data_IF_634007357812
#
_entry.id   IF_634007357812
#
_cell.length_a   1.000
_cell.length_b   1.000
_cell.length_c   1.000
_cell.angle_alpha   90.00
_cell.angle_beta   90.00
_cell.angle_gamma   90.00
#
_symmetry.space_group_name_H-M   'P 1'
#
loop_
_entity.id
_entity.type
_entity.pdbx_description
1 polymer ?
#
# COMPACT_ATOMS: atom_id res chain seq x y z
N UNK A 1 12.58 -22.19 -27.22
CA UNK A 1 12.28 -22.53 -26.46
C UNK A 1 13.97 -21.47 -25.08
N UNK A 2 13.80 -20.10 -25.14
CA UNK A 2 14.78 -19.46 -23.91
C UNK A 2 15.41 -20.46 -22.84
N UNK A 3 16.15 -20.28 -22.18
CA UNK A 3 16.89 -20.91 -21.37
C UNK A 3 15.86 -20.61 -20.22
N UNK A 4 15.55 -19.05 -20.36
CA UNK A 4 14.57 -18.93 -19.17
C UNK A 4 13.65 -18.77 -19.46
N UNK A 5 12.52 -19.04 -20.72
CA UNK A 5 11.24 -19.78 -20.31
C UNK A 5 10.96 -21.06 -20.19
N UNK A 6 12.12 -21.73 -20.09
CA UNK A 6 12.17 -23.08 -19.38
C UNK A 6 12.45 -23.21 -18.19
N UNK A 7 13.10 -22.31 -17.27
CA UNK A 7 13.22 -22.21 -15.97
C UNK A 7 12.16 -21.37 -15.73
N UNK A 8 11.46 -20.69 -15.82
CA UNK A 8 9.83 -20.35 -15.95
C UNK A 8 9.00 -21.36 -15.95
N UNK A 9 8.59 -22.05 -16.78
CA UNK A 9 8.06 -23.67 -17.34
C UNK A 9 8.37 -24.85 -15.83
N UNK A 10 10.05 -24.65 -15.55
CA UNK A 10 9.91 -25.66 -14.42
C UNK A 10 9.40 -25.02 -12.93
N UNK A 11 9.46 -23.83 -12.74
CA UNK A 11 9.68 -22.90 -11.49
C UNK A 11 7.95 -22.95 -11.31
N UNK A 12 7.35 -22.60 -12.49
CA UNK A 12 5.76 -22.91 -12.68
C UNK A 12 5.15 -24.37 -12.31
N UNK A 13 5.77 -24.99 -12.30
CA UNK A 13 5.93 -26.78 -12.21
C UNK A 13 6.35 -27.03 -10.32
N UNK A 14 6.55 -25.90 -9.84
CA UNK A 14 7.43 -25.87 -8.63
C UNK A 14 8.26 -27.04 -8.08
N UNK A 15 9.13 -27.41 -9.71
CA UNK A 15 10.31 -27.98 -9.40
C UNK A 15 11.90 -26.72 -9.42
N UNK A 16 12.84 -27.43 -8.88
CA UNK A 16 13.89 -26.30 -8.57
C UNK A 16 14.61 -26.58 -9.98
N UNK A 17 15.37 -25.41 -10.18
CA UNK A 17 16.09 -25.08 -11.47
C UNK A 17 17.92 -25.71 -10.74
N UNK A 18 18.12 -25.87 -11.73
CA UNK A 18 19.82 -26.26 -11.37
C UNK A 18 20.75 -25.26 -10.58
N UNK A 19 21.79 -25.15 -9.67
CA UNK A 19 22.12 -24.34 -9.50
C UNK A 19 22.91 -22.97 -10.11
N UNK A 20 23.77 -23.80 -11.33
CA UNK A 20 24.35 -22.84 -12.49
C UNK A 20 23.02 -21.87 -13.05
N UNK A 21 22.19 -22.34 -13.44
CA UNK A 21 20.72 -21.08 -13.26
C UNK A 21 20.48 -20.26 -12.79
N UNK A 22 20.29 -21.06 -11.50
CA UNK A 22 20.09 -19.79 -10.33
C UNK A 22 20.95 -18.45 -10.36
N UNK A 23 22.24 -18.68 -10.53
CA UNK A 23 23.53 -18.09 -10.52
C UNK A 23 23.18 -17.07 -11.97
N UNK A 24 23.31 -17.35 -12.75
CA UNK A 24 22.83 -16.91 -13.73
C UNK A 24 22.04 -16.00 -14.12
N UNK A 25 20.72 -16.62 -13.52
CA UNK A 25 19.91 -15.64 -13.49
C UNK A 25 19.55 -14.73 -12.16
N UNK A 26 20.50 -14.67 -11.45
CA UNK A 26 21.30 -13.64 -10.06
C UNK A 26 21.47 -12.64 -10.51
N UNK A 27 23.21 -13.28 -11.63
CA UNK A 27 23.75 -11.93 -12.59
C UNK A 27 23.01 -11.11 -13.23
N UNK A 28 22.00 -11.71 -14.30
CA UNK A 28 20.90 -10.87 -15.17
C UNK A 28 20.21 -10.22 -14.13
N UNK A 29 19.81 -10.78 -13.21
CA UNK A 29 18.68 -9.93 -12.48
C UNK A 29 19.34 -8.36 -12.02
N UNK A 30 20.74 -8.71 -11.06
CA UNK A 30 21.56 -7.26 -11.11
C UNK A 30 21.71 -6.69 -11.76
N UNK A 31 22.22 -7.20 -13.16
CA UNK A 31 22.10 -6.23 -14.28
C UNK A 31 21.22 -5.26 -14.54
N UNK A 32 19.51 -5.84 -13.93
CA UNK A 32 19.05 -4.73 -14.31
C UNK A 32 18.63 -3.96 -13.40
N UNK A 33 18.08 -4.38 -12.15
CA UNK A 33 18.27 -4.00 -10.75
C UNK A 33 19.23 -2.67 -10.33
N UNK A 34 20.34 -2.77 -10.62
CA UNK A 34 21.31 -1.66 -10.76
C UNK A 34 21.35 -0.30 -11.68
N UNK A 35 20.34 -0.77 -12.52
CA UNK A 35 19.96 0.59 -13.27
C UNK A 35 18.42 1.41 -12.58
N UNK A 36 17.89 0.22 -11.67
CA UNK A 36 16.70 1.26 -10.81
C UNK A 36 16.87 1.94 -9.85
N UNK A 37 16.89 3.53 -9.83
CA UNK A 37 16.04 4.38 -8.42
C UNK A 37 15.93 3.33 -7.30
N UNK A 38 15.97 4.23 -6.05
CA UNK A 38 15.36 3.45 -4.99
C UNK A 38 13.67 3.56 -5.00
N UNK A 39 13.56 4.95 -5.37
CA UNK A 39 11.93 5.27 -5.71
C UNK A 39 11.70 4.91 -7.41
N UNK A 40 11.16 3.39 -8.00
CA UNK A 40 10.81 3.46 -8.97
C UNK A 40 9.31 4.07 -9.90
N UNK A 41 9.54 4.22 -11.11
CA UNK A 41 8.09 4.98 -11.60
C UNK A 41 7.48 4.02 -12.49
N UNK A 42 6.29 3.85 -11.76
CA UNK A 42 4.99 2.86 -12.39
C UNK A 42 3.85 3.48 -12.81
N UNK A 43 3.26 2.97 -14.07
CA UNK A 43 1.88 3.83 -14.53
C UNK A 43 1.24 2.92 -14.51
N UNK A 44 0.02 2.88 -14.16
CA UNK A 44 -1.13 2.65 -14.18
C UNK A 44 -1.71 2.13 -16.12
N UNK A 45 -2.19 1.34 -16.32
CA UNK A 45 -3.01 0.23 -15.35
C UNK A 45 -1.81 -0.83 -14.58
N UNK A 46 -2.21 -1.28 -13.42
CA UNK A 46 -1.00 -1.68 -12.44
C UNK A 46 -1.79 -2.81 -11.15
N UNK A 47 -1.45 -3.99 -11.08
CA UNK A 47 -2.29 -4.62 -10.18
C UNK A 47 -0.79 -4.90 -8.77
N UNK A 48 -0.54 -4.28 -7.71
CA UNK A 48 -0.07 -4.29 -6.06
C UNK A 48 -0.15 -5.31 -5.49
N UNK A 49 0.77 -6.08 -5.35
CA UNK A 49 0.45 -7.26 -4.28
C UNK A 49 1.12 -6.99 -2.97
N UNK A 50 1.40 -7.74 -1.95
CA UNK A 50 1.49 -7.14 -0.89
C UNK A 50 2.50 -8.57 -0.57
N UNK A 51 2.74 -8.99 0.80
CA UNK A 51 3.56 -10.42 1.00
C UNK A 51 3.09 -11.54 0.59
N UNK A 52 4.49 -12.55 0.06
CA UNK A 52 4.37 -13.91 -0.58
C UNK A 52 4.65 -14.92 0.50
N UNK A 53 5.66 -14.63 1.48
CA UNK A 53 6.27 -15.40 2.19
C UNK A 53 6.49 -17.08 1.73
N UNK A 54 6.90 -17.24 0.78
CA UNK A 54 7.17 -18.33 0.15
C UNK A 54 5.80 -19.20 -0.12
N UNK A 55 5.02 -18.99 -0.36
CA UNK A 55 3.43 -19.71 -0.19
C UNK A 55 3.24 -19.88 -1.80
N UNK A 56 4.23 -20.83 -2.33
CA UNK A 56 4.04 -20.79 -3.60
C UNK A 56 2.70 -21.15 -4.37
N UNK A 57 2.38 -22.23 -4.38
CA UNK A 57 0.75 -22.24 -5.21
C UNK A 57 -0.08 -21.39 -4.43
N UNK A 58 -0.19 -20.65 -3.72
CA UNK A 58 -0.69 -19.09 -3.03
C UNK A 58 -0.23 -17.72 -3.95
N UNK A 59 0.67 -17.50 -4.47
CA UNK A 59 1.52 -17.09 -5.44
C UNK A 59 0.80 -17.37 -6.87
N UNK A 60 0.44 -18.86 -7.33
CA UNK A 60 -0.13 -19.29 -8.42
C UNK A 60 -1.51 -18.88 -8.76
N UNK A 61 -2.22 -19.47 -7.38
CA UNK A 61 -3.47 -18.56 -7.52
C UNK A 61 -3.99 -16.86 -7.76
N UNK A 62 -2.95 -16.35 -7.13
CA UNK A 62 -2.36 -14.89 -7.28
C UNK A 62 -2.55 -14.45 -8.82
N UNK A 63 -1.88 -15.16 -9.38
CA UNK A 63 -1.76 -15.18 -11.13
C UNK A 63 -2.80 -15.44 -11.53
N UNK A 64 -3.45 -16.05 -11.47
CA UNK A 64 -4.66 -16.68 -11.52
C UNK A 64 -6.07 -15.72 -11.76
N UNK A 65 -6.14 -15.18 -10.56
CA UNK A 65 -6.89 -14.12 -10.07
C UNK A 65 -6.40 -12.50 -10.87
N UNK A 66 -5.18 -12.32 -10.33
CA UNK A 66 -5.06 -11.38 -11.03
C UNK A 66 -4.54 -10.75 -12.89
N UNK A 67 -4.37 -11.97 -13.32
CA UNK A 67 -3.98 -12.03 -14.71
C UNK A 67 -2.64 -12.54 -14.84
N UNK A 68 -2.01 -13.08 -16.13
CA UNK A 68 -0.57 -13.34 -16.08
C UNK A 68 0.35 -12.84 -17.13
N UNK A 69 1.18 -12.38 -16.74
CA UNK A 69 2.43 -11.62 -17.45
C UNK A 69 2.70 -12.07 -19.12
N UNK A 70 2.54 -11.41 -19.94
CA UNK A 70 2.99 -9.71 -19.77
C UNK A 70 1.82 -9.25 -20.11
N UNK A 71 0.32 -9.48 -19.95
CA UNK A 71 -0.98 -8.86 -20.34
C UNK A 71 -1.27 -7.94 -19.08
N UNK A 72 -0.46 -8.33 -17.85
CA UNK A 72 -1.27 -7.70 -16.23
C UNK A 72 0.40 -7.13 -15.98
N UNK A 73 0.27 -5.89 -15.71
CA UNK A 73 1.66 -5.16 -14.95
C UNK A 73 1.43 -5.35 -13.53
N UNK A 74 2.67 -5.63 -12.93
CA UNK A 74 2.81 -5.98 -11.17
C UNK A 74 3.39 -4.98 -10.61
N UNK A 75 3.63 -4.60 -9.65
CA UNK A 75 3.77 -4.38 -8.62
C UNK A 75 4.11 -4.99 -7.56
N UNK A 76 5.18 -5.74 -7.00
CA UNK A 76 5.10 -6.88 -5.60
C UNK A 76 6.17 -5.68 -4.32
N UNK A 77 5.12 -5.84 -3.29
CA UNK A 77 5.79 -4.83 -2.16
C UNK A 77 6.81 -5.46 -1.32
N UNK A 78 7.55 -6.65 -1.66
CA UNK A 78 8.74 -7.30 -0.73
C UNK A 78 7.68 -8.71 0.08
N UNK A 79 8.69 -9.08 0.72
CA UNK A 79 8.77 -10.19 1.66
C UNK A 79 8.02 -11.73 0.80
N UNK A 80 8.73 -12.10 -0.17
CA UNK A 80 8.72 -13.24 -1.36
C UNK A 80 9.42 -14.56 -0.29
N UNK A 81 9.96 -14.13 0.32
CA UNK A 81 10.75 -15.67 1.29
C UNK A 81 10.44 -15.59 2.68
N UNK A 82 10.53 -16.73 3.18
CA UNK A 82 10.79 -17.08 5.01
C UNK A 82 9.04 -18.02 4.98
N UNK A 83 8.84 -18.59 6.54
CA UNK A 83 7.81 -18.93 6.76
C UNK A 83 7.25 -19.94 5.75
N UNK A 84 6.72 -19.66 4.80
CA UNK A 84 6.49 -21.10 3.59
C UNK A 84 7.21 -22.12 3.44
N UNK A 85 7.28 -22.66 2.64
CA UNK A 85 8.21 -23.58 2.50
C UNK A 85 8.59 -23.81 0.98
N UNK A 86 7.78 -22.60 0.39
CA UNK A 86 8.59 -22.55 -1.05
C UNK A 86 9.27 -21.00 -1.47
N UNK A 87 9.73 -20.77 -0.88
CA UNK A 87 10.40 -19.65 -0.87
C UNK A 87 11.17 -19.13 -1.94
N UNK A 88 11.84 -20.35 -2.33
CA UNK A 88 13.03 -20.23 -3.48
C UNK A 88 12.44 -20.01 -4.80
N UNK A 89 11.12 -21.18 -4.91
CA UNK A 89 10.53 -21.35 -5.97
C UNK A 89 9.83 -20.25 -6.19
N UNK A 90 8.78 -19.42 -5.61
CA UNK A 90 8.37 -18.18 -5.42
C UNK A 90 9.11 -16.81 -5.65
N UNK A 91 10.41 -16.72 -5.33
CA UNK A 91 11.60 -16.00 -5.33
C UNK A 91 11.81 -16.19 -6.72
N UNK A 92 12.27 -16.93 -6.84
CA UNK A 92 13.11 -17.38 -8.32
C UNK A 92 12.20 -17.08 -9.65
N UNK A 93 10.61 -17.94 -9.26
CA UNK A 93 9.62 -17.48 -10.45
C UNK A 93 9.63 -15.65 -10.76
N UNK A 94 9.18 -14.85 -9.62
CA UNK A 94 9.31 -13.46 -9.57
C UNK A 94 10.54 -13.20 -9.97
N UNK A 95 11.96 -13.59 -9.55
CA UNK A 95 12.63 -12.95 -10.27
C UNK A 95 13.32 -13.66 -12.27
N UNK A 96 12.36 -14.64 -12.53
CA UNK A 96 12.63 -14.66 -13.87
C UNK A 96 11.46 -14.00 -14.73
N UNK A 97 10.53 -13.51 -14.02
CA UNK A 97 9.72 -12.96 -14.29
C UNK A 97 10.06 -11.24 -14.61
N UNK A 98 10.78 -10.85 -13.90
CA UNK A 98 11.45 -9.66 -13.74
C UNK A 98 12.07 -9.66 -14.86
N UNK A 99 13.05 -10.56 -14.99
CA UNK A 99 14.31 -10.95 -15.88
C UNK A 99 13.54 -10.97 -17.47
N UNK A 100 12.16 -11.63 -17.50
CA UNK A 100 11.65 -11.80 -18.75
C UNK A 100 10.92 -10.71 -19.20
N UNK A 101 10.57 -9.74 -18.52
CA UNK A 101 9.22 -8.89 -18.79
C UNK A 101 9.72 -7.37 -18.10
N UNK A 102 10.88 -6.52 -17.98
CA UNK A 102 11.42 -6.24 -17.28
C UNK A 102 10.68 -4.54 -17.18
N UNK A 103 10.01 -3.95 -17.75
CA UNK A 103 8.46 -3.36 -18.30
C UNK A 103 7.75 -3.52 -17.60
N UNK A 104 7.23 -4.95 -16.94
CA UNK A 104 5.93 -5.25 -16.41
C UNK A 104 6.24 -5.84 -14.90
N UNK A 105 6.67 -6.07 -14.62
CA UNK A 105 7.02 -6.81 -13.60
C UNK A 105 7.84 -5.34 -12.47
N UNK A 106 7.44 -5.26 -11.11
CA UNK A 106 8.21 -4.58 -10.64
C UNK A 106 8.21 -5.13 -8.68
N UNK A 107 9.50 -4.88 -8.50
CA UNK A 107 9.80 -5.64 -7.12
C UNK A 107 10.08 -5.09 -6.15
N UNK A 108 9.85 -4.32 -5.00
CA UNK A 108 10.55 -3.52 -4.30
C UNK A 108 10.94 -4.67 -2.64
N UNK A 109 11.75 -3.99 -2.19
CA UNK A 109 12.16 -4.62 -0.94
C UNK A 109 11.36 -5.20 -0.09
N UNK A 110 11.19 -6.14 0.72
CA UNK A 110 10.42 -6.10 2.08
C UNK A 110 11.54 -6.61 2.97
N UNK A 111 11.16 -6.72 4.44
CA UNK A 111 11.98 -6.54 5.60
C UNK A 111 12.71 -8.18 5.47
N UNK A 112 12.05 -8.90 5.07
CA UNK A 112 12.73 -10.63 4.99
C UNK A 112 13.39 -10.81 3.86
N UNK A 113 13.65 -9.68 2.76
CA UNK A 113 14.86 -9.56 1.75
C UNK A 113 16.00 -9.04 2.48
N UNK A 114 16.83 -9.87 3.17
CA UNK A 114 18.03 -9.82 4.32
C UNK A 114 18.48 -10.51 5.19
N UNK A 115 19.63 -10.79 5.15
CA UNK A 115 20.80 -11.90 5.47
C UNK A 115 20.47 -12.44 7.34
N UNK A 116 20.20 -11.20 7.78
CA UNK A 116 19.69 -11.56 8.83
C UNK A 116 17.93 -12.26 9.28
N UNK A 117 17.20 -11.43 8.72
CA UNK A 117 16.33 -12.84 8.67
C UNK A 117 15.86 -13.65 8.14
N UNK A 118 16.33 -14.36 6.96
CA UNK A 118 16.18 -15.44 6.15
C UNK A 118 17.64 -16.48 6.40
N UNK A 119 18.43 -15.98 7.93
CA UNK A 119 18.95 -17.37 8.79
C UNK A 119 18.16 -17.77 9.69
N UNK A 120 16.80 -16.89 10.17
CA UNK A 120 16.00 -16.97 11.17
C UNK A 120 14.83 -18.24 11.16
N UNK A 121 13.72 -17.47 9.58
CA UNK A 121 13.08 -17.47 9.12
C UNK A 121 12.27 -18.66 8.13
N UNK A 122 13.56 -19.19 8.07
CA UNK A 122 13.66 -20.51 6.84
C UNK A 122 14.20 -20.64 5.78
N UNK A 123 14.22 -19.81 4.84
CA UNK A 123 14.71 -19.27 3.72
C UNK A 123 16.43 -20.07 3.55
N UNK A 124 17.29 -19.81 4.53
CA UNK A 124 18.92 -20.54 4.71
C UNK A 124 18.46 -21.77 4.16
N UNK A 125 17.63 -22.53 5.38
CA UNK A 125 17.72 -23.75 5.68
C UNK A 125 17.13 -24.76 4.43
N UNK A 126 16.27 -23.79 4.09
CA UNK A 126 15.56 -24.03 2.52
C UNK A 126 16.37 -24.47 1.21
N UNK A 127 17.19 -23.45 1.37
CA UNK A 127 18.33 -23.39 0.13
C UNK A 127 19.25 -24.49 0.28
N UNK A 128 19.69 -24.33 1.45
CA UNK A 128 20.65 -25.62 2.38
C UNK A 128 20.58 -26.96 1.93
N UNK A 129 19.03 -27.17 2.25
CA UNK A 129 18.31 -28.46 1.87
C UNK A 129 18.30 -28.70 0.61
N UNK A 130 17.52 -27.78 -0.45
CA UNK A 130 17.51 -28.29 -1.88
C UNK A 130 18.67 -28.11 -2.29
N UNK A 131 19.61 -27.52 -2.03
CA UNK A 131 20.96 -27.48 -3.12
C UNK A 131 22.32 -28.23 -2.61
N UNK A 132 22.48 -28.52 -1.02
CA UNK A 132 23.17 -29.41 -0.10
C UNK A 132 24.46 -28.03 -0.09
N UNK A 133 24.11 -27.18 -0.68
CA UNK A 133 25.18 -25.69 -0.14
C UNK A 133 24.58 -24.44 0.15
N UNK A 134 24.81 -23.58 0.99
CA UNK A 134 24.77 -21.84 0.71
C UNK A 134 25.06 -20.86 -0.13
N UNK A 135 25.05 -21.68 -1.37
CA UNK A 135 25.19 -20.66 -2.11
C UNK A 135 24.37 -20.27 -3.55
N UNK A 136 23.34 -21.04 -3.22
CA UNK A 136 21.94 -20.12 -3.69
C UNK A 136 21.37 -19.31 -2.58
N UNK A 137 21.28 -19.14 -1.56
CA UNK A 137 20.50 -18.30 -0.58
C UNK A 137 21.83 -16.81 -0.58
N UNK A 138 23.46 -17.19 -1.01
CA UNK A 138 24.27 -16.13 -0.92
C UNK A 138 23.88 -15.21 -2.38
N UNK A 139 23.71 -15.98 -3.34
CA UNK A 139 22.67 -15.31 -4.76
C UNK A 139 21.85 -14.77 -4.49
N UNK A 140 20.56 -14.96 -3.96
CA UNK A 140 19.62 -14.84 -3.74
C UNK A 140 19.96 -13.12 -2.69
N UNK A 141 20.61 -12.98 -1.69
CA UNK A 141 20.41 -12.16 -0.86
C UNK A 141 21.47 -11.46 -1.84
N UNK A 142 22.50 -11.44 -2.67
CA UNK A 142 22.96 -10.48 -3.31
C UNK A 142 21.77 -9.42 -4.66
N UNK A 143 21.28 -10.42 -4.64
CA UNK A 143 19.95 -9.87 -5.55
C UNK A 143 18.98 -9.06 -4.53
N UNK A 144 19.14 -9.12 -3.29
CA UNK A 144 18.05 -8.38 -2.38
C UNK A 144 18.51 -7.26 -2.45
N UNK A 145 19.49 -6.71 -2.04
CA UNK A 145 20.65 -5.37 -1.99
C UNK A 145 20.12 -4.88 -3.05
N UNK A 146 20.14 -4.91 -4.10
CA UNK A 146 19.72 -4.48 -5.16
C UNK A 146 18.42 -4.06 -5.96
N UNK A 147 17.24 -4.34 -4.93
CA UNK A 147 15.42 -4.42 -4.97
C UNK A 147 15.73 -2.94 -4.35
N UNK A 148 14.75 -1.93 -5.17
CA UNK A 148 14.73 -1.02 -5.14
C UNK A 148 13.62 -0.60 -3.48
N UNK A 149 13.39 0.51 -3.01
CA UNK A 149 12.62 0.66 -1.93
C UNK A 149 11.26 1.30 -1.27
N UNK A 150 11.11 1.72 -2.66
CA UNK A 150 9.65 2.27 -3.02
C UNK A 150 9.40 2.35 -4.26
N UNK A 151 8.06 2.63 -4.56
CA UNK A 151 7.88 2.73 -6.42
C UNK A 151 6.81 3.99 -6.12
N UNK A 152 6.29 4.84 -7.24
CA UNK A 152 4.89 5.83 -7.12
C UNK A 152 4.54 5.04 -8.25
N UNK A 153 3.35 5.29 -8.20
CA UNK A 153 2.59 4.78 -9.18
C UNK A 153 1.78 6.47 -9.87
N UNK A 154 1.96 6.12 -11.14
CA UNK A 154 1.50 7.55 -11.95
C UNK A 154 -0.15 7.40 -12.68
N UNK A 155 -0.65 7.74 -13.06
CA UNK A 155 -1.84 7.95 -14.02
C UNK A 155 -3.21 6.99 -13.60
N UNK A 156 -3.16 6.76 -11.73
CA UNK A 156 -4.33 6.32 -11.62
C UNK A 156 -5.72 7.62 -11.33
N UNK A 157 -6.53 7.99 -12.01
CA UNK A 157 -7.36 8.57 -12.48
C UNK A 157 -7.80 9.15 -10.83
N UNK A 158 -8.68 10.11 -10.71
CA UNK A 158 -9.45 10.51 -9.95
C UNK A 158 -10.50 11.36 -10.29
N UNK A 159 -11.09 11.12 -11.33
CA UNK A 159 -11.71 12.14 -11.86
C UNK A 159 -13.26 12.10 -11.69
N UNK A 160 -14.25 12.25 -10.93
CA UNK A 160 -15.51 12.82 -11.10
C UNK A 160 -16.22 13.03 -12.53
N UNK A 161 -16.82 12.86 -13.29
CA UNK A 161 -17.59 13.13 -14.61
C UNK A 161 -18.16 14.47 -13.60
N UNK A 162 -17.94 16.01 -14.50
CA UNK A 162 -18.48 16.89 -14.39
C UNK A 162 -19.90 16.42 -15.00
N UNK A 163 -21.06 16.76 -14.22
CA UNK A 163 -22.41 16.56 -14.96
C UNK A 163 -22.96 17.60 -15.82
N UNK A 164 -22.05 17.57 -16.88
CA UNK A 164 -22.78 18.45 -18.21
C UNK A 164 -23.79 17.59 -19.15
N UNK A 165 -24.81 17.41 -18.58
CA UNK A 165 -26.20 16.78 -19.22
C UNK A 165 -26.04 16.10 -20.24
N UNK A 166 -26.44 14.83 -20.55
CA UNK A 166 -27.09 14.03 -21.44
C UNK A 166 -27.32 13.09 -21.02
N UNK A 167 -28.89 12.08 -22.09
CA UNK A 167 -29.77 11.29 -21.16
C UNK A 167 -29.53 9.78 -21.75
N UNK A 168 -29.09 9.10 -20.94
CA UNK A 168 -29.56 7.72 -20.95
C UNK A 168 -29.20 6.88 -22.16
N UNK A 169 -28.35 5.73 -22.05
CA UNK A 169 -28.84 4.45 -22.63
C UNK A 169 -28.06 3.23 -21.83
N UNK A 170 -28.50 2.69 -21.36
CA UNK A 170 -27.75 1.25 -20.76
C UNK A 170 -26.94 1.08 -19.88
N UNK A 171 -26.86 0.16 -18.79
CA UNK A 171 -25.53 0.10 -17.46
C UNK A 171 -24.67 -0.56 -17.79
N UNK A 172 -23.54 -0.32 -18.24
CA UNK A 172 -22.48 -1.57 -17.92
C UNK A 172 -22.10 -1.69 -16.79
N UNK A 173 -20.90 -2.76 -16.71
CA UNK A 173 -20.70 -3.18 -15.34
C UNK A 173 -19.59 -2.62 -14.75
N UNK A 174 -19.99 -1.06 -14.17
CA UNK A 174 -19.23 -0.34 -13.91
C UNK A 174 -19.56 -0.11 -12.40
N UNK A 175 -20.09 -0.99 -11.25
CA UNK A 175 -20.63 -0.34 -9.63
C UNK A 175 -19.89 -1.75 -9.11
N UNK A 176 -19.40 -2.38 -9.26
CA UNK A 176 -18.06 -3.59 -8.31
C UNK A 176 -16.93 -3.04 -7.74
N UNK A 177 -17.17 -2.49 -6.95
CA UNK A 177 -15.39 -2.29 -5.58
C UNK A 177 -15.24 -3.47 -5.04
N UNK A 178 -15.50 -4.20 -4.83
CA UNK A 178 -14.74 -5.70 -4.68
C UNK A 178 -15.27 -6.87 -4.72
N UNK A 179 -14.03 -7.77 -5.53
CA UNK A 179 -14.36 -8.60 -6.27
C UNK A 179 -13.94 -10.36 -5.40
N UNK A 180 -14.61 -11.24 -5.27
CA UNK A 180 -14.84 -12.13 -4.20
C UNK A 180 -14.65 -13.32 -5.27
N UNK A 181 -13.15 -13.75 -5.12
CA UNK A 181 -12.86 -15.52 -6.29
C UNK A 181 -13.35 -16.69 -5.55
N UNK A 182 -13.71 -17.28 -6.14
CA UNK A 182 -13.48 -18.66 -5.36
C UNK A 182 -12.29 -19.58 -5.92
N UNK A 183 -11.62 -20.55 -5.94
CA UNK A 183 -10.56 -21.68 -5.77
C UNK A 183 -10.07 -21.93 -7.44
N UNK A 184 -12.08 -21.68 -8.29
CA UNK A 184 -11.51 -21.60 -9.25
C UNK A 184 -11.72 -20.54 -10.32
N UNK A 185 -11.62 -19.21 -10.18
CA UNK A 185 -11.80 -18.06 -10.19
C UNK A 185 -12.66 -17.29 -10.83
N UNK A 186 -14.23 -18.18 -10.63
CA UNK A 186 -15.42 -17.00 -10.64
C UNK A 186 -15.22 -16.52 -9.59
N UNK A 187 -16.24 -15.16 -10.22
CA UNK A 187 -16.57 -14.41 -9.12
C UNK A 187 -17.31 -14.61 -8.07
N UNK A 188 -17.79 -15.37 -6.68
CA UNK A 188 -18.67 -16.17 -6.19
C UNK A 188 -19.79 -14.35 -5.73
N UNK A 189 -18.87 -13.38 -4.99
CA UNK A 189 -19.24 -12.06 -4.64
C UNK A 189 -19.05 -10.33 -5.36
N UNK A 190 -19.83 -9.78 -5.76
CA UNK A 190 -19.60 -8.63 -6.08
C UNK A 190 -20.26 -7.78 -5.24
N UNK A 191 -19.72 -7.03 -4.48
CA UNK A 191 -20.49 -6.14 -3.92
C UNK A 191 -20.52 -4.81 -4.21
N UNK A 192 -21.40 -4.48 -4.31
CA UNK A 192 -22.06 -3.41 -5.34
C UNK A 192 -21.87 -2.12 -4.69
N UNK A 193 -21.72 -0.73 -4.78
CA UNK A 193 -21.74 0.52 -4.19
C UNK A 193 -23.25 0.24 -3.64
N UNK A 194 -23.47 1.00 -2.66
CA UNK A 194 -24.74 1.46 -2.29
C UNK A 194 -25.30 2.80 -2.72
N UNK A 195 -26.24 2.37 -3.46
CA UNK A 195 -26.93 3.36 -4.26
C UNK A 195 -28.08 4.67 -3.14
N UNK A 196 -27.82 5.53 -3.04
CA UNK A 196 -28.92 6.44 -2.14
C UNK A 196 -30.03 6.17 -3.16
N UNK A 197 -30.96 6.30 -2.47
CA UNK A 197 -32.53 6.67 -2.77
C UNK A 197 -32.97 7.65 -2.37
N UNK A 198 -32.78 8.45 -3.65
CA UNK A 198 -33.37 9.61 -3.30
C UNK A 198 -34.79 9.33 -3.30
N UNK A 199 -35.50 9.69 -2.01
CA UNK A 199 -36.81 9.80 -1.31
C UNK A 199 -37.64 11.31 -1.57
N UNK A 200 -38.53 10.97 -2.99
CA UNK A 200 -39.60 12.35 -3.26
C UNK A 200 -40.86 11.73 -2.46
N UNK A 201 -41.12 13.16 -2.01
CA UNK A 201 -42.04 13.18 -0.83
C UNK A 201 -42.43 14.48 -0.33
N UNK A 202 -43.54 15.24 -0.46
CA UNK A 202 -44.20 16.43 -0.47
C UNK A 202 -44.82 16.89 1.16
N UNK A 203 -45.05 17.60 1.42
CA UNK A 203 -46.23 18.01 2.05
C UNK A 203 -46.53 17.91 3.93
N UNK A 204 -46.39 19.21 4.43
CA UNK A 204 -47.59 18.88 5.74
C UNK A 204 -46.83 20.06 6.53
N UNK A 205 -47.59 21.03 7.08
CA UNK A 205 -48.00 22.04 7.82
C UNK A 205 -47.79 22.49 9.35
N UNK A 206 -47.58 23.74 9.76
CA UNK A 206 -47.92 24.49 10.77
C UNK A 206 -48.10 23.63 12.45
N UNK A 207 -46.71 24.23 13.34
CA UNK A 207 -48.05 24.57 14.79
C UNK A 207 -46.94 25.57 15.31
N UNK A 208 -47.11 26.60 16.01
CA UNK A 208 -46.52 27.80 16.83
C UNK A 208 -46.31 27.13 17.77
N UNK A 209 -45.44 28.29 18.37
CA UNK A 209 -44.79 28.61 19.86
C UNK A 209 -45.98 28.04 21.12
N UNK A 210 -45.19 28.53 22.62
CA UNK A 210 -44.10 29.58 22.65
C UNK A 210 -43.50 29.59 24.44
N UNK A 211 -42.62 30.66 24.18
CA UNK A 211 -42.20 30.91 25.83
C UNK A 211 -40.54 30.68 25.73
N UNK A 212 -39.87 31.46 26.02
CA UNK A 212 -39.87 32.83 26.84
C UNK A 212 -38.09 33.09 27.13
N UNK A 213 -37.49 33.95 26.38
CA UNK A 213 -37.18 35.57 26.87
C UNK A 213 -36.43 35.69 28.26
N UNK A 214 -35.28 35.94 28.07
CA UNK A 214 -34.90 37.28 29.11
C UNK A 214 -33.62 37.59 28.74
N UNK A 215 -33.25 39.11 29.23
CA UNK A 215 -32.11 39.85 28.33
C UNK A 215 -31.75 40.07 29.21
N UNK A 216 -30.22 41.23 28.60
CA UNK A 216 -29.58 42.08 29.40
C UNK A 216 -28.20 41.16 29.79
N UNK A 217 -26.89 41.51 29.23
CA UNK A 217 -26.34 43.27 28.79
C UNK A 217 -25.21 43.97 29.86
N UNK A 218 -24.16 44.01 29.06
CA UNK A 218 -23.38 45.57 28.59
C UNK A 218 -22.32 45.07 29.91
N UNK A 219 -21.03 45.74 29.36
CA UNK A 219 -19.96 46.40 29.34
C UNK A 219 -18.79 46.36 30.77
N UNK A 220 -17.72 46.71 31.16
CA UNK A 220 -16.62 47.32 30.00
C UNK A 220 -15.48 47.66 30.74
N UNK A 221 -14.48 47.82 29.93
CA UNK A 221 -13.39 48.56 31.14
C UNK A 221 -12.25 47.63 31.90
N UNK A 222 -10.84 48.43 32.01
CA UNK A 222 -9.49 48.96 31.38
C UNK A 222 -8.81 49.18 31.85
N UNK A 223 -7.30 49.48 31.19
CA UNK A 223 -6.51 49.72 31.78
C UNK A 223 -5.12 49.00 32.94
N UNK A 224 -3.77 49.32 32.61
CA UNK A 224 -2.59 50.08 32.33
C UNK A 224 -1.29 49.45 32.93
N UNK A 225 -0.53 49.96 32.10
CA UNK A 225 0.78 50.35 32.58
C UNK A 225 1.77 49.48 32.71
N UNK A 226 3.07 49.69 32.89
CA UNK A 226 4.46 50.23 32.42
C UNK A 226 5.52 49.99 32.12
N UNK A 227 6.70 49.85 31.11
CA UNK A 227 8.29 50.48 31.77
C UNK A 227 9.03 49.01 31.68
N UNK A 228 10.04 48.89 31.12
CA UNK A 228 10.91 50.17 30.41
C UNK A 228 12.07 49.00 29.59
N UNK A 229 13.02 49.66 28.50
CA UNK A 229 14.53 49.20 28.99
C UNK A 229 15.23 48.66 27.27
N UNK A 230 15.83 49.93 26.62
CA UNK A 230 16.45 50.06 25.26
C UNK A 230 17.33 48.97 24.76
N UNK A 231 17.73 48.53 23.33
CA UNK A 231 18.51 49.90 22.87
C UNK A 231 18.73 49.55 21.12
N UNK A 232 18.38 50.35 20.12
CA UNK A 232 19.17 50.65 18.91
C UNK A 232 19.28 49.74 18.01
N UNK A 233 19.20 49.50 16.87
CA UNK A 233 19.92 50.19 15.86
C UNK A 233 19.28 50.18 14.22
N UNK A 234 19.16 51.42 13.82
CA UNK A 234 19.90 51.51 12.26
C UNK A 234 19.15 50.69 11.24
N UNK A 235 18.40 51.04 10.30
CA UNK A 235 18.14 50.97 8.66
C UNK A 235 19.40 51.23 7.95
N UNK A 236 19.65 50.12 7.04
CA UNK A 236 19.80 50.95 5.47
C UNK A 236 18.96 50.87 4.32
N UNK A 237 18.99 51.84 3.72
CA UNK A 237 17.71 51.80 2.16
C UNK A 237 18.44 50.91 0.92
N UNK A 238 17.52 50.85 0.62
CA UNK A 238 17.34 50.23 -0.91
C UNK A 238 17.97 51.22 -1.78
N UNK A 239 19.23 50.60 -2.57
CA UNK A 239 19.66 51.45 -4.33
C UNK A 239 20.02 50.19 -5.09
N UNK A 240 19.38 49.41 -5.93
CA UNK A 240 19.90 48.47 -7.03
C UNK A 240 19.35 49.19 -7.88
N UNK A 241 19.88 49.15 -9.36
CA UNK A 241 19.35 49.47 -10.69
C UNK A 241 18.10 48.54 -11.46
N UNK A 242 17.46 49.34 -12.49
CA UNK A 242 16.36 48.81 -12.35
C UNK A 242 16.43 47.94 -14.19
N UNK A 243 15.18 47.18 -14.58
CA UNK A 243 15.62 46.97 -15.62
C UNK A 243 16.10 45.16 -16.64
N UNK A 244 14.91 44.34 -15.76
CA UNK A 244 14.88 43.36 -16.97
C UNK A 244 13.38 42.64 -16.52
N UNK A 245 12.20 43.25 -16.41
CA UNK A 245 10.76 42.79 -16.61
C UNK A 245 10.97 41.47 -17.18
N UNK A 246 10.76 40.18 -16.73
CA UNK A 246 10.13 39.11 -16.54
C UNK A 246 8.75 38.94 -15.84
N UNK A 247 7.71 39.09 -16.41
CA UNK A 247 6.46 38.10 -15.60
C UNK A 247 6.45 37.27 -15.14
N UNK A 248 6.41 36.61 -14.16
CA UNK A 248 6.59 35.83 -13.19
C UNK A 248 5.43 34.97 -13.35
N UNK A 249 4.97 34.49 -14.34
CA UNK A 249 3.94 33.04 -14.67
C UNK A 249 4.87 32.26 -14.88
N UNK A 250 5.59 31.88 -13.68
CA UNK A 250 6.42 29.98 -13.85
C UNK A 250 5.41 29.37 -14.04
N UNK A 251 4.31 28.97 -15.04
CA UNK A 251 3.48 27.99 -15.52
C UNK A 251 4.30 26.93 -13.89
N UNK A 252 3.68 26.33 -12.66
CA UNK A 252 4.31 25.43 -11.89
C UNK A 252 3.94 24.08 -13.05
N UNK A 253 5.00 23.08 -12.71
CA UNK A 253 4.73 21.66 -13.26
C UNK A 253 3.31 21.34 -12.98
N UNK A 254 2.73 21.04 -14.14
CA UNK A 254 1.33 20.67 -14.14
C UNK A 254 1.43 19.47 -13.31
N UNK A 255 0.66 19.60 -12.33
CA UNK A 255 0.14 18.53 -11.02
C UNK A 255 -0.51 17.28 -11.45
N UNK A 256 -0.40 16.31 -10.92
CA UNK A 256 -0.86 15.78 -11.70
C UNK A 256 -2.48 15.43 -10.76
N UNK A 257 -3.42 15.99 -11.31
CA UNK A 257 -5.02 16.23 -11.39
C UNK A 257 -5.62 15.16 -10.06
N UNK A 258 -4.77 13.95 -9.83
CA UNK A 258 -5.26 12.44 -8.96
C UNK A 258 -4.04 12.29 -7.95
N UNK A 259 -2.90 12.98 -7.84
CA UNK A 259 -2.27 12.58 -7.05
C UNK A 259 -1.11 11.55 -7.25
N UNK A 260 -0.21 11.39 -7.11
CA UNK A 260 0.63 9.61 -7.05
C UNK A 260 0.26 8.97 -6.00
N UNK A 261 0.63 7.52 -5.99
CA UNK A 261 0.50 5.99 -5.12
C UNK A 261 1.79 5.95 -4.36
N UNK A 262 2.01 6.56 -3.49
CA UNK A 262 3.67 5.80 -3.03
C UNK A 262 3.12 4.29 -2.64
N UNK A 263 4.39 3.23 -2.97
CA UNK A 263 4.09 2.32 -2.81
C UNK A 263 5.57 1.66 -2.04
N UNK A 264 5.26 1.01 -0.39
CA UNK A 264 6.93 1.23 0.34
C UNK A 264 5.93 -0.49 1.33
N UNK A 265 7.25 -0.95 1.25
CA UNK A 265 6.56 -2.43 2.17
C UNK A 265 6.46 -2.20 3.64
N UNK A 266 6.97 -1.35 4.47
CA UNK A 266 6.53 -0.95 6.10
C UNK A 266 6.14 0.07 5.80
N UNK A 267 6.58 1.10 5.55
CA UNK A 267 5.69 2.47 6.08
C UNK A 267 6.95 3.78 6.15
N UNK A 268 6.65 4.95 7.08
CA UNK A 268 6.75 5.90 6.84
C UNK A 268 8.13 5.93 8.02
N UNK A 269 8.82 7.06 7.59
CA UNK A 269 10.24 6.91 8.81
C UNK A 269 10.12 8.83 8.80
N UNK A 270 10.63 8.85 10.18
CA UNK A 270 10.98 10.70 11.11
C UNK A 270 11.80 10.51 10.08
N UNK A 271 13.17 10.59 9.72
CA UNK A 271 13.84 10.85 8.93
C UNK A 271 13.82 11.43 7.71
N UNK A 272 12.40 11.57 7.21
CA UNK A 272 12.36 11.01 5.46
C UNK A 272 10.68 11.95 5.65
N UNK A 273 10.78 13.15 5.01
CA UNK A 273 9.50 13.75 5.21
C UNK A 273 9.27 14.07 3.32
N UNK A 274 10.25 13.83 2.28
CA UNK A 274 9.95 13.77 1.20
C UNK A 274 10.24 12.33 0.27
N UNK A 275 10.07 11.74 -0.40
CA UNK A 275 9.77 10.83 -1.54
C UNK A 275 11.42 10.55 -1.99
N UNK A 276 11.91 12.46 -2.22
CA UNK A 276 12.94 12.70 -2.39
C UNK A 276 14.35 12.34 -1.77
N UNK A 277 13.78 11.96 -0.68
CA UNK A 277 14.82 11.30 0.39
C UNK A 277 15.26 10.30 0.32
N UNK A 278 14.15 9.61 -0.16
CA UNK A 278 13.97 7.67 -0.59
C UNK A 278 15.22 7.99 -1.70
N UNK A 279 15.14 8.64 -2.37
CA UNK A 279 15.87 8.53 -3.63
C UNK A 279 17.53 8.67 -3.49
N UNK A 280 17.92 9.00 -2.27
CA UNK A 280 19.12 9.39 -1.62
C UNK A 280 20.06 8.05 -0.88
N UNK A 281 19.25 7.49 -1.00
CA UNK A 281 19.61 5.96 0.02
C UNK A 281 20.60 5.35 -0.05
N UNK A 282 22.07 5.27 0.24
CA UNK A 282 22.44 3.96 -0.22
C UNK A 282 21.71 2.42 -0.05
N UNK A 283 21.27 1.99 -0.66
CA UNK A 283 20.22 0.47 -0.89
C UNK A 283 20.81 -0.58 -0.74
N UNK A 284 22.58 -0.32 -1.25
CA UNK A 284 23.55 -1.73 -1.57
C UNK A 284 23.80 -2.57 -0.93
N UNK A 285 23.26 -2.57 0.06
CA UNK A 285 23.90 -2.98 1.53
C UNK A 285 22.71 -4.26 2.32
N UNK A 286 23.34 -4.65 3.50
CA UNK A 286 22.24 -5.21 4.40
C UNK A 286 21.44 -4.01 5.01
N UNK A 287 19.96 -4.48 5.36
CA UNK A 287 19.23 -3.91 5.92
C UNK A 287 19.81 -3.89 7.46
N UNK A 288 20.20 -1.98 7.89
CA UNK A 288 20.40 -1.72 8.75
C UNK A 288 19.84 -1.96 10.48
N UNK A 289 20.55 -1.84 11.23
CA UNK A 289 19.40 -2.14 12.23
C UNK A 289 18.26 -1.27 12.77
N UNK A 290 19.15 0.56 12.25
CA UNK A 290 18.05 1.50 12.65
C UNK A 290 18.60 2.31 10.87
N UNK A 291 17.77 3.53 11.62
CA UNK A 291 17.88 4.64 10.12
C UNK A 291 16.50 4.63 9.24
N UNK A 292 16.60 5.38 8.31
CA UNK A 292 15.70 5.37 7.57
C UNK A 292 15.10 4.24 6.43
N UNK A 293 16.37 3.49 6.18
CA UNK A 293 15.71 2.70 5.22
C UNK A 293 15.65 1.02 5.90
N UNK A 294 15.78 1.18 7.22
CA UNK A 294 15.01 0.52 8.17
C UNK A 294 13.66 0.49 8.53
N UNK A 295 13.38 1.85 8.84
CA UNK A 295 11.89 2.72 9.21
C UNK A 295 11.44 2.28 7.72
N UNK A 296 11.77 2.52 6.40
CA UNK A 296 10.95 2.12 5.04
C UNK A 296 10.40 0.46 5.02
N UNK A 297 11.12 -0.18 5.61
CA UNK A 297 10.95 -1.74 5.72
C UNK A 297 10.71 -2.18 6.93
N UNK A 298 10.32 -1.48 8.23
CA UNK A 298 9.50 -2.27 9.08
C UNK A 298 8.53 -1.24 10.01
N UNK A 299 8.49 -0.04 9.61
CA UNK A 299 7.50 1.06 10.49
C UNK A 299 5.88 0.50 10.42
N UNK A 300 5.29 0.84 11.20
CA UNK A 300 4.25 0.48 11.19
C UNK A 300 2.34 1.31 11.12
N UNK A 301 2.10 1.74 10.16
CA UNK A 301 0.42 2.73 10.91
C UNK A 301 -0.34 2.21 11.96
N UNK A 302 -0.12 3.15 13.34
CA UNK A 302 -1.01 2.73 14.15
C UNK A 302 -2.29 3.62 14.65
N UNK A 303 -3.33 3.50 15.72
CA UNK A 303 -3.89 4.19 16.23
C UNK A 303 -3.17 5.17 17.48
N UNK A 304 -2.44 6.05 17.03
CA UNK A 304 -1.61 6.71 18.18
C UNK A 304 -1.29 8.26 17.42
N UNK A 305 -1.35 9.37 17.80
CA UNK A 305 -0.63 10.56 17.40
C UNK A 305 0.56 10.58 17.23
N UNK A 306 1.45 11.12 16.47
CA UNK A 306 2.15 11.37 16.04
C UNK A 306 3.53 9.93 15.72
N UNK A 307 4.78 10.31 15.96
CA UNK A 307 5.32 8.64 16.08
C UNK A 307 5.47 8.02 17.51
N UNK A 308 5.49 6.70 17.35
CA UNK A 308 5.94 5.91 18.53
C UNK A 308 6.72 4.81 18.52
N UNK A 309 7.23 4.10 19.91
CA UNK A 309 8.51 3.01 19.02
C UNK A 309 7.38 1.59 18.97
N UNK A 310 8.02 0.99 17.95
CA UNK A 310 7.87 0.00 17.56
C UNK A 310 7.94 -1.02 18.60
N UNK A 311 6.90 -1.68 18.59
CA UNK A 311 7.03 -3.32 19.13
C UNK A 311 8.25 -4.19 18.58
N UNK A 312 8.13 -4.02 17.03
CA UNK A 312 8.93 -4.79 16.43
C UNK A 312 10.44 -4.55 16.93
N UNK A 313 10.91 -3.95 17.66
CA UNK A 313 12.57 -3.51 17.57
C UNK A 313 13.32 -2.60 16.99
N UNK A 314 12.31 -2.01 15.20
CA UNK A 314 13.24 -2.36 14.70
C UNK A 314 11.77 -1.08 13.85
N UNK A 315 12.27 0.39 13.28
CA UNK A 315 10.85 0.90 12.80
C UNK A 315 9.81 1.79 13.42
N UNK A 316 9.47 2.38 13.70
CA UNK A 316 8.51 3.13 14.16
C UNK A 316 6.74 2.91 14.11
N UNK A 317 6.00 2.87 14.94
CA UNK A 317 4.65 3.32 14.81
C UNK A 317 4.61 4.93 14.94
N UNK A 318 3.15 5.35 13.85
CA UNK A 318 3.25 6.21 13.33
C UNK A 318 1.70 6.77 12.73
N UNK A 319 1.01 7.67 13.37
CA UNK A 319 -0.65 8.19 13.25
C UNK A 319 -0.52 8.51 11.68
N UNK A 320 -2.26 9.01 11.85
CA UNK A 320 -3.02 9.59 11.05
C UNK A 320 -2.81 11.22 10.15
N UNK A 321 -1.82 11.78 11.81
CA UNK A 321 -1.32 13.07 11.40
C UNK A 321 -0.15 13.18 10.72
N UNK A 322 0.78 11.94 10.82
CA UNK A 322 2.23 12.05 10.29
C UNK A 322 1.88 11.59 8.76
N UNK A 323 0.64 10.59 7.99
CA UNK A 323 0.25 9.96 7.10
C UNK A 323 -0.19 11.35 6.15
N UNK A 324 -0.42 12.36 6.91
CA UNK A 324 -1.98 13.32 6.34
C UNK A 324 -0.74 14.29 6.12
N UNK A 325 0.58 14.55 6.49
CA UNK A 325 1.86 15.59 6.67
C UNK A 325 2.40 15.17 5.42
N UNK A 326 2.60 14.03 5.27
CA UNK A 326 2.94 13.57 4.30
C UNK A 326 2.72 13.14 2.93
N UNK A 327 1.66 13.10 2.78
CA UNK A 327 0.90 12.87 1.43
C UNK A 327 0.97 14.36 0.93
N UNK A 328 0.23 15.17 1.68
CA UNK A 328 0.28 16.93 1.54
C UNK A 328 1.59 17.49 0.62
N UNK A 329 3.01 17.12 1.64
CA UNK A 329 4.14 17.27 1.60
C UNK A 329 4.82 17.13 -0.36
N UNK A 330 3.87 15.32 -0.59
CA UNK A 330 4.61 14.73 -1.76
C UNK A 330 3.46 14.95 -2.80
N UNK A 331 2.36 15.48 -2.78
CA UNK A 331 1.36 15.83 -3.73
C UNK A 331 0.89 13.74 -3.71
N UNK A 332 0.47 13.19 -2.76
CA UNK A 332 0.17 11.90 -2.99
C UNK A 332 -1.51 11.93 -2.64
N UNK A 333 -2.36 11.20 -3.42
CA UNK A 333 -3.37 10.66 -2.50
C UNK A 333 -3.13 9.79 -2.09
N UNK A 334 -2.54 8.33 -1.76
CA UNK A 334 -2.48 7.07 -1.22
C UNK A 334 -0.88 7.13 -1.04
N UNK A 335 -1.04 6.50 0.45
CA UNK A 335 0.34 5.04 0.48
C UNK A 335 -0.44 4.24 0.44
N UNK A 336 -0.04 2.93 -0.57
CA UNK A 336 0.07 1.74 -0.18
C UNK A 336 1.42 0.70 0.37
N UNK A 337 0.86 -0.01 1.19
CA UNK A 337 1.92 -1.15 1.90
C UNK A 337 1.51 -2.06 2.39
N UNK A 338 2.33 -3.30 2.90
CA UNK A 338 2.53 -4.41 2.56
C UNK A 338 2.79 -5.07 4.32
N UNK A 339 3.29 -5.71 5.06
CA UNK A 339 4.07 -6.49 5.91
C UNK A 339 3.11 -6.42 7.64
N UNK A 340 1.85 -5.98 7.34
CA UNK A 340 0.80 -6.62 8.73
C UNK A 340 -0.15 -7.22 8.03
N UNK A 341 0.06 -8.28 9.00
CA UNK A 341 -1.12 -9.50 8.58
C UNK A 341 -2.62 -8.61 8.70
N UNK A 342 -3.53 -8.74 7.71
CA UNK A 342 -4.90 -8.19 7.80
C UNK A 342 -5.78 -9.36 7.18
N UNK A 343 -6.93 -9.65 8.01
CA UNK A 343 -7.51 -11.03 7.91
C UNK A 343 -8.34 -10.74 6.70
N UNK A 344 -8.86 -9.53 6.22
CA UNK A 344 -9.86 -9.47 5.26
C UNK A 344 -8.53 -9.43 4.01
N UNK A 345 -7.26 -9.37 3.93
CA UNK A 345 -6.53 -9.45 2.32
C UNK A 345 -5.97 -7.80 2.27
N UNK A 346 -7.02 -6.65 2.99
CA UNK A 346 -6.52 -5.33 2.73
C UNK A 346 -7.06 -5.08 3.99
N UNK A 347 -6.45 -3.36 4.43
CA UNK A 347 -7.43 -2.72 5.41
C UNK A 347 -6.29 -1.25 5.00
N UNK A 348 -7.92 -0.32 5.20
CA UNK A 348 -7.51 0.89 5.25
C UNK A 348 -7.55 1.76 6.30
N UNK A 349 -6.59 2.72 6.46
CA UNK A 349 -6.60 4.06 7.65
C UNK A 349 -6.77 4.91 7.38
N UNK A 350 -7.18 6.22 8.19
CA UNK A 350 -6.89 7.30 8.26
C UNK A 350 -7.25 7.83 6.78
N UNK A 351 -8.89 7.70 7.01
CA UNK A 351 -9.78 7.82 6.16
C UNK A 351 -9.08 7.75 4.73
N UNK A 352 -8.58 6.58 4.37
CA UNK A 352 -8.47 5.72 3.62
C UNK A 352 -6.91 6.36 2.54
N UNK A 353 -6.23 6.95 3.24
CA UNK A 353 -4.87 8.05 3.04
C UNK A 353 -3.78 6.30 2.91
N UNK A 354 -3.87 5.72 3.47
CA UNK A 354 -2.88 4.85 3.32
C UNK A 354 -3.48 3.22 3.34
N UNK A 355 -3.29 2.74 2.59
CA UNK A 355 -3.82 0.94 2.93
C UNK A 355 -2.95 -0.36 2.92
N UNK A 356 -2.72 -1.35 3.50
CA UNK A 356 -2.34 -2.19 3.70
C UNK A 356 -2.76 -3.08 3.15
N UNK A 357 -2.25 -3.96 2.15
CA UNK A 357 -2.51 -4.82 1.42
C UNK A 357 -1.66 -6.37 1.84
N UNK A 358 -2.35 -7.13 1.22
CA UNK A 358 -1.90 -8.93 2.29
C UNK A 358 -1.95 -9.68 1.35
N UNK A 359 -0.81 -10.36 0.71
CA UNK A 359 -1.36 -11.69 -0.35
C UNK A 359 -0.96 -12.75 -0.47
N UNK A 360 -1.18 -13.36 0.93
CA UNK A 360 -0.81 -14.53 1.58
C UNK A 360 -1.42 -14.84 2.20
N UNK A 361 -2.76 -16.14 1.63
CA UNK A 361 -3.72 -16.10 2.28
C UNK A 361 -3.92 -17.20 3.40
N UNK A 362 -4.56 -17.58 4.47
CA UNK A 362 -4.18 -18.55 5.22
C UNK A 362 -3.49 -18.50 6.16
N UNK A 363 -2.12 -17.54 5.88
CA UNK A 363 -0.95 -17.31 6.38
C UNK A 363 -0.30 -18.79 7.37
N UNK A 364 1.36 -18.90 6.99
CA UNK A 364 1.85 -19.92 7.83
C UNK A 364 0.84 -21.13 7.47
N UNK A 365 -0.52 -21.15 6.99
CA UNK A 365 -1.15 -22.51 7.07
C UNK A 365 -2.07 -22.40 8.42
N UNK A 366 -2.24 -21.85 9.01
CA UNK A 366 -2.74 -21.66 9.99
C UNK A 366 -4.11 -20.49 10.39
N UNK A 367 -3.24 -19.08 10.19
CA UNK A 367 -4.24 -17.88 10.31
C UNK A 367 -5.55 -17.64 9.87
N UNK A 368 -5.49 -18.62 8.98
CA UNK A 368 -7.88 -18.04 8.50
C UNK A 368 -7.96 -16.85 7.84
N UNK A 369 -6.82 -15.54 7.49
CA UNK A 369 -7.22 -14.68 6.54
C UNK A 369 -7.32 -15.44 5.14
N UNK A 370 -7.58 -14.22 4.63
CA UNK A 370 -8.09 -14.21 2.95
C UNK A 370 -6.90 -13.52 2.20
N UNK A 371 -6.46 -13.44 1.22
CA UNK A 371 -5.71 -12.64 0.60
C UNK A 371 -6.23 -11.65 -0.41
N UNK A 372 -5.64 -10.15 -0.87
CA UNK A 372 -6.22 -9.52 -1.70
C UNK A 372 -5.10 -8.84 -2.56
N UNK A 373 -5.07 -8.56 -3.77
CA UNK A 373 -4.80 -7.60 -4.85
C UNK A 373 -5.41 -6.35 -4.74
N UNK A 374 -4.42 -5.11 -5.25
CA UNK A 374 -5.17 -3.60 -5.10
C UNK A 374 -4.54 -3.30 -6.76
N UNK A 375 -5.82 -3.53 -7.10
CA UNK A 375 -5.33 -2.74 -9.29
C UNK A 375 -5.82 -1.68 -8.97
N UNK A 376 -4.95 -0.66 -9.43
CA UNK A 376 -4.98 0.87 -9.74
C UNK A 376 -5.10 0.76 -11.36
N UNK A 377 -6.14 1.38 -11.51
CA UNK A 377 -6.58 1.83 -13.51
C UNK A 377 -6.70 3.17 -13.92
N UNK A 378 -6.18 3.00 -15.27
CA UNK A 378 -6.46 4.81 -15.87
C UNK A 378 -7.69 4.99 -16.25
N UNK A 379 -8.66 4.27 -16.04
CA UNK A 379 -10.23 4.59 -16.11
C UNK A 379 -11.13 5.31 -14.95
N UNK A 380 -11.84 6.11 -15.36
CA UNK A 380 -12.69 6.64 -14.43
C UNK A 380 -13.69 5.79 -13.52
N UNK A 381 -13.63 4.55 -13.95
CA UNK A 381 -14.61 3.67 -13.94
C UNK A 381 -14.54 3.39 -11.67
N UNK A 382 -13.08 3.63 -11.46
CA UNK A 382 -12.94 3.43 -10.10
C UNK A 382 -13.68 4.57 -9.38
N UNK A 383 -14.93 4.66 -9.38
CA UNK A 383 -15.61 5.72 -8.15
C UNK A 383 -15.44 5.28 -6.73
N UNK A 384 -14.69 5.41 -6.21
CA UNK A 384 -14.21 5.15 -4.53
C UNK A 384 -14.85 6.14 -3.83
N UNK A 385 -16.04 5.80 -3.43
CA UNK A 385 -16.64 6.46 -1.92
C UNK A 385 -17.36 5.46 -1.22
N UNK A 386 -16.86 5.34 0.29
CA UNK A 386 -16.75 4.72 1.01
C UNK A 386 -17.90 3.96 1.52
N UNK A 387 -18.47 2.68 1.66
CA UNK A 387 -18.91 1.97 2.95
C UNK A 387 -18.25 1.75 3.99
N UNK A 388 -18.71 2.40 4.59
CA UNK A 388 -18.23 1.81 6.36
C UNK A 388 -17.97 0.06 6.13
N UNK A 389 -16.68 0.02 6.69
CA UNK A 389 -16.64 -1.45 7.28
C UNK A 389 -16.67 -1.47 8.70
N UNK A 390 -17.54 -1.28 9.43
CA UNK A 390 -17.93 -1.37 10.44
C UNK A 390 -17.14 -2.74 10.74
N UNK A 391 -15.93 -2.49 12.00
CA UNK A 391 -15.17 -3.48 12.39
C UNK A 391 -15.71 -3.08 14.19
N UNK A 392 -16.57 -2.12 14.43
CA UNK A 392 -17.21 -2.17 16.05
C UNK A 392 -18.46 -2.87 16.16
N UNK A 393 -19.00 -3.68 16.39
CA UNK A 393 -20.03 -4.62 16.78
C UNK A 393 -19.45 -5.35 17.87
N UNK A 394 -19.69 -5.19 19.18
CA UNK A 394 -19.96 -5.73 20.25
C UNK A 394 -18.59 -6.78 21.17
N UNK A 395 -17.96 -6.55 22.02
CA UNK A 395 -17.98 -6.55 23.29
C UNK A 395 -18.30 -5.86 24.56
N UNK A 396 -19.44 -6.16 25.25
CA UNK A 396 -19.89 -6.42 25.94
C UNK A 396 -20.41 -4.78 26.69
N UNK A 397 -21.86 -4.30 26.70
CA UNK A 397 -22.97 -4.74 28.00
C UNK A 397 -24.28 -4.43 27.35
N UNK A 398 -25.20 -4.77 27.78
CA UNK A 398 -26.51 -4.68 27.13
C UNK A 398 -27.49 -3.22 28.00
N UNK A 399 -28.68 -3.08 26.90
CA UNK A 399 -29.55 -1.81 27.32
C UNK A 399 -30.09 -1.61 26.22
N UNK A 400 -31.34 -1.87 26.20
CA UNK A 400 -32.32 -1.94 24.94
C UNK A 400 -32.86 -0.16 25.09
N UNK A 401 -32.84 0.33 24.28
CA UNK A 401 -33.92 1.79 24.39
C UNK A 401 -33.79 2.26 22.79
N UNK A 402 -35.85 2.56 22.41
CA UNK A 402 -35.46 3.21 20.77
C UNK A 402 -35.90 4.92 21.11
N UNK A 403 -34.85 5.44 20.46
CA UNK A 403 -34.48 6.71 19.77
C UNK A 403 -33.02 7.09 19.59
N UNK A 404 -32.36 7.05 18.42
CA UNK A 404 -31.25 7.76 17.79
C UNK A 404 -31.34 8.36 16.51
N UNK A 405 -32.26 9.89 16.57
CA UNK A 405 -32.21 10.47 15.39
C UNK A 405 -30.80 10.94 15.22
N UNK A 406 -30.40 10.72 14.18
CA UNK A 406 -28.90 10.88 13.56
C UNK A 406 -29.12 12.14 13.06
N UNK A 407 -28.41 13.78 13.00
CA UNK A 407 -28.41 14.55 12.93
C UNK A 407 -28.27 14.85 11.06
N UNK A 408 -28.60 15.18 10.33
CA UNK A 408 -28.50 15.59 8.84
C UNK A 408 -27.02 16.64 8.52
N UNK A 409 -26.30 16.43 9.20
CA UNK A 409 -25.18 17.96 8.57
C UNK A 409 -24.01 16.65 8.61
N UNK A 410 -23.38 15.89 8.55
CA UNK A 410 -21.87 15.43 8.84
C UNK A 410 -22.15 14.28 7.24
N UNK A 411 -23.11 14.71 5.91
CA UNK A 411 -22.90 13.99 4.61
C UNK A 411 -22.45 14.85 3.41
N UNK A 412 -20.93 16.09 4.34
CA UNK A 412 -20.81 17.18 3.37
C UNK A 412 -19.26 16.93 3.07
N UNK A 413 -18.73 15.72 2.29
CA UNK A 413 -18.02 15.52 2.06
C UNK A 413 -16.81 14.18 1.30
N UNK A 414 -17.76 13.92 0.33
CA UNK A 414 -17.16 13.01 -1.31
C UNK A 414 -15.90 13.53 -1.49
N UNK A 415 -14.84 13.10 -1.14
CA UNK A 415 -13.35 13.36 -1.66
C UNK A 415 -12.55 12.57 -2.40
N UNK A 416 -11.78 13.04 -3.02
CA UNK A 416 -11.38 12.44 -4.36
C UNK A 416 -10.25 11.42 -4.22
N UNK A 417 -9.89 10.53 -4.85
CA UNK A 417 -8.83 9.70 -4.24
C UNK A 417 -8.71 8.48 -5.31
N UNK A 418 -7.45 7.90 -6.28
CA UNK A 418 -7.49 7.07 -7.34
C UNK A 418 -8.64 5.79 -7.41
N UNK A 419 -8.82 5.67 -8.55
CA UNK A 419 -9.92 4.35 -8.95
C UNK A 419 -8.85 2.89 -8.58
N UNK A 420 -9.16 2.45 -7.55
CA UNK A 420 -9.34 1.32 -6.77
C UNK A 420 -10.33 0.53 -6.81
N UNK A 421 -9.50 -0.89 -6.90
CA UNK A 421 -10.12 -2.23 -6.90
C UNK A 421 -9.74 -3.33 -6.17
N UNK A 422 -9.93 -4.03 -5.29
CA UNK A 422 -9.84 -4.84 -4.17
C UNK A 422 -10.24 -6.72 -5.20
N UNK A 423 -9.19 -6.77 -5.55
CA UNK A 423 -9.46 -8.69 -5.93
C UNK A 423 -9.52 -9.35 -4.71
N UNK A 424 -9.90 -9.79 -4.23
CA UNK A 424 -9.85 -11.12 -2.76
C UNK A 424 -10.11 -12.43 -3.25
N UNK A 425 -8.87 -13.14 -2.68
CA UNK A 425 -8.69 -14.63 -2.85
C UNK A 425 -8.68 -15.27 -1.87
N UNK A 426 -8.82 -16.77 -1.80
CA UNK A 426 -8.78 -17.30 -0.82
C UNK A 426 -7.40 -18.31 -1.03
N UNK A 427 -6.88 -18.99 -0.22
CA UNK A 427 -5.90 -20.58 -0.05
C UNK A 427 -6.31 -20.94 -0.99
N UNK A 428 -5.03 -21.18 -2.11
CA UNK A 428 -5.03 -22.77 -2.63
C UNK A 428 -5.58 -24.02 -2.21
N UNK A 429 -6.36 -24.89 -3.03
CA UNK A 429 -7.11 -26.06 -2.26
C UNK A 429 -5.91 -26.97 -1.53
N UNK A 430 -6.35 -27.29 -0.32
CA UNK A 430 -5.07 -28.38 0.31
C UNK A 430 -4.25 -29.63 -0.63
N UNK A 431 -5.26 -29.97 -1.81
CA UNK A 431 -4.85 -30.79 -2.20
C UNK A 431 -3.76 -30.70 -3.53
N UNK A 432 -3.67 -29.07 -3.89
CA UNK A 432 -2.55 -28.63 -4.37
C UNK A 432 -0.95 -28.56 -3.66
N UNK A 433 -1.52 -28.31 -2.11
CA UNK A 433 0.04 -27.90 -1.53
C UNK A 433 0.66 -29.43 -0.66
N UNK A 434 1.27 -29.89 -1.83
CA UNK A 434 2.16 -30.98 -1.35
C UNK A 434 2.76 -30.86 -0.30
N UNK A 435 2.26 -30.48 1.18
CA UNK A 435 3.41 -30.18 2.56
C UNK A 435 4.63 -31.78 2.52
N UNK A 436 5.44 -31.16 2.70
CA UNK A 436 6.61 -32.33 3.19
C UNK A 436 5.89 -32.89 4.58
N UNK A 437 6.63 -34.31 4.44
CA UNK A 437 6.09 -35.42 5.15
C UNK A 437 6.53 -35.06 6.49
N UNK A 438 6.93 -33.94 6.69
CA UNK A 438 7.43 -33.57 8.37
C UNK A 438 6.73 -31.84 8.63
N UNK A 439 6.15 -31.98 9.40
CA UNK A 439 5.57 -29.96 9.54
C UNK A 439 7.23 -29.94 10.41
N UNK A 440 7.59 -29.09 9.97
CA UNK A 440 8.70 -28.27 10.43
C UNK A 440 7.75 -27.43 11.38
N UNK A 441 8.13 -27.68 13.28
CA UNK A 441 7.53 -27.46 14.01
C UNK A 441 8.43 -25.54 13.82
N UNK A 442 7.42 -24.68 13.24
CA UNK A 442 8.03 -23.39 12.95
C UNK A 442 7.53 -22.64 14.72
N UNK A 443 8.48 -22.89 16.07
CA UNK A 443 8.30 -21.69 17.23
C UNK A 443 8.35 -20.73 16.41
N UNK A 444 8.75 -20.24 15.68
CA UNK A 444 9.67 -18.55 15.45
C UNK A 444 8.14 -17.73 14.84
N UNK A 445 7.01 -17.37 16.22
CA UNK A 445 6.53 -16.00 15.67
C UNK A 445 6.76 -15.34 16.95
N UNK A 446 7.50 -14.45 17.19
CA UNK A 446 7.36 -13.34 17.64
C UNK A 446 8.17 -12.04 17.13
#
# INVERSE_FOLDING_TARGET
MSDLDRAIAQLRACRPIPEAEVRQLCHKARELLIEEGNVVTVNAPVTICGDIHGQFHDLMELFRVGGDVPDTNYLFMGDFVDRGFYSLESFLLLLCLKVRYPDRMTLIRGNHESRQITTVYGFYDECLRKYGSANVWRYCCDVFDYLALGAIVLGASNTLPSSSGQPAASPPADEVEIEVHNAHGHVISRFLRPKETKGDGTGGARTASPNGGLSNGVSSDSSSGSGSGSASSSAPANTGPPGSGASGSSGGSVGNPAGAVLCVHGGLSPLIDMVDKIRLLDRKQEVPHEGAMCDLLWSDPDEIDGWGLSPRGAGFLFGADIVKVFNHRNDLSLIARAHQLVMEGFKEMFDASIVTVWSAPNYCYRCGNVAALLELSEDESGLGVLARSNGEVNRSDGGVGPRGVLMENDLMGARSGPARRYRVFQAAPQDSRGMPAKKPVADYFL
#
